data_IF_700095678413
#
_entry.id   IF_700095678413
#
_cell.length_a   1.000
_cell.length_b   1.000
_cell.length_c   1.000
_cell.angle_alpha   90.00
_cell.angle_beta   90.00
_cell.angle_gamma   90.00
#
_symmetry.space_group_name_H-M   'P 1'
#
loop_
_entity.id
_entity.type
_entity.pdbx_description
1 polymer ?
#
# COMPACT_ATOMS: atom_id res chain seq x y z
N UNK A 1 -5.13 20.15 11.83
CA UNK A 1 -5.82 19.36 11.34
C UNK A 1 -5.36 17.86 11.42
N UNK A 2 -5.20 17.83 10.12
CA UNK A 2 -4.84 16.54 9.38
C UNK A 2 -3.79 16.13 10.05
N UNK A 3 -2.67 16.69 10.31
CA UNK A 3 -1.25 15.66 10.76
C UNK A 3 -1.63 15.33 12.32
N UNK A 4 -2.40 15.85 13.08
CA UNK A 4 -2.81 15.57 14.71
C UNK A 4 -3.54 14.22 14.25
N UNK A 5 -4.51 14.06 13.26
CA UNK A 5 -5.32 12.91 13.07
C UNK A 5 -4.41 11.77 12.91
N UNK A 6 -3.66 11.87 11.76
CA UNK A 6 -2.76 11.02 11.20
C UNK A 6 -1.44 10.78 12.11
N UNK A 7 -0.76 12.24 13.50
CA UNK A 7 -0.02 11.23 14.20
C UNK A 7 -0.80 10.50 15.08
N UNK A 8 -1.79 10.78 15.53
CA UNK A 8 -3.06 9.78 16.77
C UNK A 8 -2.84 8.42 16.16
N UNK A 9 -3.47 8.30 15.13
CA UNK A 9 -3.41 6.98 14.17
C UNK A 9 -2.55 6.60 14.24
N UNK A 10 -1.15 6.88 13.67
CA UNK A 10 0.02 6.25 13.90
C UNK A 10 0.79 5.40 15.02
N UNK A 11 0.57 6.45 15.80
CA UNK A 11 1.06 6.12 17.43
C UNK A 11 0.73 5.05 17.99
N UNK A 12 -0.69 4.93 17.51
CA UNK A 12 -1.10 2.92 18.48
C UNK A 12 -0.55 2.02 17.49
N UNK A 13 0.48 2.32 16.68
CA UNK A 13 1.07 1.30 16.08
C UNK A 13 2.44 1.13 16.84
N UNK A 14 3.18 2.70 17.27
CA UNK A 14 4.47 2.77 17.88
C UNK A 14 4.33 2.87 19.24
N UNK A 15 5.45 2.50 20.14
CA UNK A 15 5.89 2.34 21.66
C UNK A 15 6.88 3.78 21.43
N UNK A 16 7.06 3.73 22.98
CA UNK A 16 8.04 5.38 22.85
C UNK A 16 9.36 4.65 22.70
N UNK A 17 9.78 3.85 22.90
CA UNK A 17 11.46 3.10 22.35
C UNK A 17 11.13 3.10 21.10
N UNK A 18 10.23 3.02 20.20
CA UNK A 18 10.65 3.35 18.58
C UNK A 18 10.19 4.47 18.29
N UNK A 19 9.62 5.16 18.93
CA UNK A 19 9.29 6.54 18.72
C UNK A 19 11.13 7.28 18.96
N UNK A 20 11.50 6.59 19.75
CA UNK A 20 13.00 7.44 19.86
C UNK A 20 13.89 7.48 19.22
N UNK A 21 14.29 5.65 18.72
CA UNK A 21 14.88 5.48 17.86
C UNK A 21 14.39 5.95 16.62
N UNK A 22 13.42 6.45 15.63
CA UNK A 22 12.85 6.65 14.95
C UNK A 22 13.36 8.48 14.81
N UNK A 23 13.30 8.92 15.61
CA UNK A 23 13.83 10.37 15.82
C UNK A 23 15.13 10.26 15.82
N UNK A 24 16.16 9.30 16.52
CA UNK A 24 17.19 9.20 15.85
C UNK A 24 17.58 9.17 14.64
N UNK A 25 17.52 8.56 13.77
CA UNK A 25 17.38 8.67 12.33
C UNK A 25 17.17 9.29 11.99
N UNK A 26 15.73 10.41 11.78
CA UNK A 26 16.30 11.57 11.28
C UNK A 26 16.67 12.53 11.69
N UNK A 27 17.24 12.31 12.77
CA UNK A 27 18.50 13.62 13.63
C UNK A 27 19.72 13.35 13.24
N UNK A 28 19.99 12.19 12.22
CA UNK A 28 21.32 11.83 11.65
C UNK A 28 21.14 11.98 9.91
N UNK A 29 19.81 12.58 9.48
CA UNK A 29 19.71 12.53 8.29
C UNK A 29 19.82 11.57 7.69
N UNK A 30 19.41 10.41 7.87
CA UNK A 30 19.59 8.69 7.63
C UNK A 30 18.19 8.40 6.31
N UNK A 31 17.54 8.92 6.33
CA UNK A 31 16.42 9.39 4.59
C UNK A 31 16.90 9.91 4.08
N UNK A 32 17.08 8.80 2.61
CA UNK A 32 17.49 8.82 1.73
C UNK A 32 16.55 9.87 0.89
N UNK A 33 15.83 8.73 0.44
CA UNK A 33 14.30 8.94 -0.59
C UNK A 33 13.38 8.81 0.93
N UNK A 34 12.28 9.39 0.24
CA UNK A 34 10.55 9.88 0.28
C UNK A 34 9.63 10.30 -0.99
N UNK A 35 9.00 9.37 -1.13
CA UNK A 35 8.00 9.27 -2.14
C UNK A 35 6.65 9.33 -1.62
N UNK A 36 5.66 10.06 -1.96
CA UNK A 36 4.40 10.57 -1.26
C UNK A 36 3.04 10.03 -2.49
N UNK A 37 2.39 9.53 -2.60
CA UNK A 37 1.23 9.11 -3.40
C UNK A 37 0.27 9.35 -2.89
N UNK A 38 -0.59 9.91 -3.35
CA UNK A 38 -2.60 9.95 -2.14
C UNK A 38 -3.37 9.88 -3.51
N UNK A 39 -4.00 8.65 -3.17
CA UNK A 39 -5.21 8.20 -4.50
C UNK A 39 -6.22 8.79 -2.93
N UNK A 40 -7.84 8.48 -4.13
CA UNK A 40 -9.02 8.35 -3.55
C UNK A 40 -8.87 7.71 -2.14
N UNK A 41 -8.57 6.43 -2.20
CA UNK A 41 -8.87 5.23 -1.28
C UNK A 41 -7.71 5.39 -0.81
N UNK A 42 -6.39 5.48 -0.68
CA UNK A 42 -5.17 5.63 -0.09
C UNK A 42 -4.50 6.60 -0.01
N UNK A 43 -2.88 6.37 1.06
CA UNK A 43 -2.17 7.76 1.04
C UNK A 43 -1.05 6.20 1.67
N UNK A 44 -0.14 6.55 0.46
CA UNK A 44 0.96 5.71 0.28
C UNK A 44 2.44 6.27 0.33
N UNK A 45 3.31 6.21 1.31
CA UNK A 45 4.40 6.58 1.68
C UNK A 45 5.71 5.83 1.26
N UNK A 46 6.74 5.97 0.80
CA UNK A 46 7.41 4.98 0.26
C UNK A 46 8.74 5.43 0.90
N UNK A 47 9.91 5.12 1.09
CA UNK A 47 11.09 5.83 1.76
C UNK A 47 11.98 4.43 1.80
N UNK A 48 13.62 5.24 1.28
CA UNK A 48 14.49 4.14 1.36
C UNK A 48 15.39 4.74 2.54
N UNK A 49 15.54 3.84 3.87
CA UNK A 49 16.26 4.77 5.18
C UNK A 49 17.87 3.66 5.33
N UNK A 50 18.61 4.21 5.49
CA UNK A 50 20.33 4.38 5.20
C UNK A 50 20.50 3.79 6.94
N UNK A 51 21.31 2.77 6.86
CA UNK A 51 21.54 1.95 8.34
C UNK A 51 22.20 3.42 9.08
N UNK A 52 21.96 3.14 10.39
CA UNK A 52 22.83 3.63 10.78
C UNK A 52 24.50 3.64 11.55
N UNK A 53 24.45 2.58 10.81
CA UNK A 53 26.40 1.80 10.36
C UNK A 53 26.54 2.39 8.72
N UNK A 54 25.61 2.78 7.96
CA UNK A 54 25.93 2.71 6.69
C UNK A 54 26.34 2.16 6.00
N UNK A 55 25.88 0.87 5.70
CA UNK A 55 26.85 -0.23 5.10
C UNK A 55 25.37 -0.88 4.60
N UNK A 56 24.18 -0.45 4.55
CA UNK A 56 22.71 -1.09 4.23
C UNK A 56 21.57 -0.18 3.85
N UNK A 57 20.67 -0.61 3.14
CA UNK A 57 19.39 0.58 2.84
C UNK A 57 18.07 -0.29 3.50
N UNK A 58 17.35 0.29 3.47
CA UNK A 58 16.14 -0.67 4.02
C UNK A 58 15.08 0.41 3.19
N UNK A 59 14.08 -0.68 2.24
CA UNK A 59 13.05 0.16 1.79
C UNK A 59 11.72 0.20 3.09
N UNK A 60 11.24 0.84 3.14
CA UNK A 60 10.12 1.46 4.06
C UNK A 60 8.51 1.59 3.17
N UNK A 61 7.54 1.23 3.85
CA UNK A 61 6.49 1.55 3.20
C UNK A 61 5.12 1.64 4.16
N UNK A 62 4.65 2.50 4.36
CA UNK A 62 3.38 2.93 5.04
C UNK A 62 2.02 3.20 4.29
N UNK A 63 0.87 2.54 4.39
CA UNK A 63 -0.48 2.62 3.63
C UNK A 63 -1.41 3.24 5.07
N UNK A 64 -1.83 4.21 4.37
CA UNK A 64 -2.84 4.76 5.32
C UNK A 64 -4.15 5.01 4.08
N UNK A 65 -5.54 4.87 4.82
CA UNK A 65 -6.41 4.81 4.40
C UNK A 65 -7.08 6.30 4.27
N UNK A 66 -7.67 6.54 3.15
CA UNK A 66 -7.29 7.72 3.12
C UNK A 66 -8.90 8.41 3.37
N UNK A 67 -9.73 8.18 3.72
CA UNK A 67 -11.31 8.08 4.34
C UNK A 67 -11.15 8.35 6.04
N UNK A 68 -10.98 6.94 6.95
CA UNK A 68 -10.45 6.63 8.34
C UNK A 68 -8.80 7.45 8.83
N UNK A 69 -8.03 7.67 7.61
CA UNK A 69 -6.99 7.86 8.08
C UNK A 69 -5.97 6.99 9.15
N UNK A 70 -6.95 5.27 8.90
CA UNK A 70 -6.28 4.40 9.75
C UNK A 70 -4.99 3.98 9.10
N UNK A 71 -4.08 2.89 9.72
CA UNK A 71 -2.91 2.18 9.01
C UNK A 71 -3.83 1.44 8.58
N UNK A 72 -3.36 0.56 7.67
CA UNK A 72 -3.72 -0.19 6.54
C UNK A 72 -3.02 -1.25 6.30
N UNK A 73 -1.46 -1.11 6.29
CA UNK A 73 0.02 -1.84 6.07
C UNK A 73 0.83 -1.16 6.40
N UNK A 74 2.32 -1.84 7.01
CA UNK A 74 3.32 -1.48 7.34
C UNK A 74 4.47 -2.10 6.70
N UNK A 75 5.33 -1.84 5.87
CA UNK A 75 6.53 -2.70 5.46
C UNK A 75 7.74 -2.05 5.39
N UNK A 76 8.84 -3.09 5.89
CA UNK A 76 10.26 -2.76 6.10
C UNK A 76 10.97 -3.54 5.95
N UNK A 77 12.37 -3.58 5.01
CA UNK A 77 13.04 -4.43 4.54
C UNK A 77 14.11 -4.87 5.84
N UNK A 78 13.80 -4.68 7.25
CA UNK A 78 15.27 -4.49 8.35
C UNK A 78 14.98 -5.94 9.23
N UNK A 79 15.88 -6.61 9.72
CA UNK A 79 15.65 -7.55 10.54
C UNK A 79 14.83 -7.19 11.78
N UNK A 80 14.23 -6.60 12.10
CA UNK A 80 13.71 -6.08 13.44
C UNK A 80 12.52 -6.10 13.21
N UNK A 81 11.69 -5.62 11.06
CA UNK A 81 10.50 -6.17 10.85
C UNK A 81 10.57 -7.33 10.23
N UNK A 82 11.21 -8.32 10.26
CA UNK A 82 11.43 -9.54 9.57
C UNK A 82 10.96 -10.42 10.46
N UNK A 83 11.39 -9.81 12.23
CA UNK A 83 11.00 -10.76 13.20
C UNK A 83 9.78 -10.66 13.76
N UNK A 84 8.87 -9.59 13.48
CA UNK A 84 8.25 -8.80 14.17
C UNK A 84 6.66 -8.93 13.42
N UNK A 85 6.93 -8.58 12.50
CA UNK A 85 5.43 -8.40 11.03
C UNK A 85 4.44 -9.57 11.46
N UNK A 86 4.62 -10.69 12.01
CA UNK A 86 3.48 -11.63 11.96
C UNK A 86 2.85 -11.26 13.38
N UNK A 87 3.68 -10.64 14.36
CA UNK A 87 3.51 -10.47 15.81
C UNK A 87 2.41 -9.53 16.28
N UNK A 88 2.56 -8.89 15.51
CA UNK A 88 1.35 -7.57 15.62
C UNK A 88 0.96 -6.90 14.35
N UNK A 89 -0.47 -7.10 14.11
CA UNK A 89 -0.66 -5.77 12.71
C UNK A 89 -0.35 -4.46 12.67
N UNK A 90 0.71 -4.24 12.04
CA UNK A 90 0.91 -2.75 11.56
C UNK A 90 2.30 -2.94 12.00
N UNK A 91 2.95 -3.76 12.48
CA UNK A 91 4.33 -3.61 12.69
C UNK A 91 4.92 -2.76 12.19
N UNK A 92 5.49 -2.04 13.61
CA UNK A 92 6.06 -0.44 13.72
C UNK A 92 7.96 -0.73 14.10
N UNK A 93 8.83 -0.54 13.20
CA UNK A 93 10.11 -0.72 13.38
C UNK A 93 10.96 0.44 13.68
N UNK A 94 11.81 0.94 13.89
CA UNK A 94 12.58 1.61 13.82
C UNK A 94 12.84 3.02 12.69
N UNK A 95 12.61 2.23 11.40
CA UNK A 95 12.59 3.22 10.14
C UNK A 95 11.79 3.17 9.63
N UNK A 96 10.31 2.76 10.00
CA UNK A 96 9.15 3.19 9.63
C UNK A 96 8.43 4.24 10.39
N UNK A 97 9.14 4.37 11.54
CA UNK A 97 8.86 5.44 12.90
C UNK A 97 9.23 6.73 11.82
N UNK A 98 10.65 6.71 11.78
CA UNK A 98 11.30 7.14 10.64
C UNK A 98 10.52 7.93 9.19
N UNK A 99 10.04 7.41 8.39
CA UNK A 99 9.75 7.07 7.39
C UNK A 99 8.46 8.41 7.70
N UNK A 100 7.53 7.82 8.62
CA UNK A 100 6.01 8.40 8.84
C UNK A 100 6.30 9.93 9.65
N UNK A 101 7.64 10.43 10.52
CA UNK A 101 8.00 11.81 11.02
C UNK A 101 8.59 12.35 9.40
N UNK A 102 8.94 11.82 8.76
CA UNK A 102 9.39 12.80 7.79
C UNK A 102 8.38 13.00 6.85
N UNK A 103 7.37 12.65 6.74
CA UNK A 103 5.98 12.55 6.34
C UNK A 103 5.34 13.83 6.87
N UNK A 104 5.48 13.65 7.84
CA UNK A 104 4.91 15.16 8.92
C UNK A 104 5.60 16.32 8.62
N UNK A 105 7.30 15.99 8.40
CA UNK A 105 7.84 17.40 8.17
C UNK A 105 7.42 17.72 6.73
N UNK A 106 7.51 16.93 5.52
CA UNK A 106 6.91 17.05 4.21
C UNK A 106 5.63 17.68 4.29
N UNK A 107 4.61 17.37 5.21
CA UNK A 107 3.07 17.94 5.00
C UNK A 107 3.34 19.69 5.32
N UNK A 108 4.51 19.86 6.24
CA UNK A 108 4.25 21.30 7.04
C UNK A 108 4.86 22.12 5.53
N UNK A 109 5.88 21.69 5.15
CA UNK A 109 6.91 21.78 4.11
C UNK A 109 6.29 22.18 2.08
N UNK A 110 5.48 21.41 2.60
CA UNK A 110 4.59 21.36 0.70
C UNK A 110 3.41 21.45 0.68
N UNK A 111 2.86 22.89 0.78
CA UNK A 111 0.87 23.70 1.11
C UNK A 111 0.40 22.56 -0.17
N UNK A 112 0.92 22.13 -1.15
CA UNK A 112 0.26 21.64 -2.32
C UNK A 112 -0.06 19.98 -1.60
N UNK A 113 1.07 18.87 -1.53
CA UNK A 113 0.85 17.96 -0.37
C UNK A 113 -0.77 18.09 0.76
N UNK A 114 -0.29 19.29 1.73
CA UNK A 114 -1.09 19.28 2.58
C UNK A 114 -2.57 19.48 2.25
N UNK A 115 -2.72 20.55 0.68
CA UNK A 115 -3.87 21.02 0.13
C UNK A 115 -4.55 19.17 0.06
N UNK A 116 -3.88 18.59 -1.09
CA UNK A 116 -4.36 17.16 -1.15
C UNK A 116 -5.16 16.26 -0.17
N UNK A 117 -4.22 15.87 1.14
CA UNK A 117 -4.37 15.34 2.08
C UNK A 117 -5.45 15.93 2.71
N UNK A 118 -5.98 17.54 2.60
CA UNK A 118 -7.34 17.91 3.48
C UNK A 118 -8.25 18.49 2.67
N UNK A 119 -8.51 18.19 1.47
CA UNK A 119 -9.74 17.71 0.15
C UNK A 119 -10.42 16.93 0.52
N UNK A 120 -10.09 15.63 0.52
CA UNK A 120 -10.23 14.47 0.71
C UNK A 120 -11.40 14.48 2.61
N UNK A 121 -11.46 15.09 3.11
CA UNK A 121 -12.25 15.50 4.07
C UNK A 121 -13.81 16.47 3.69
N UNK A 122 -13.61 17.02 3.01
CA UNK A 122 -14.17 18.22 2.11
C UNK A 122 -15.84 17.76 1.69
N UNK A 123 -15.42 16.68 0.05
CA UNK A 123 -16.22 15.75 -0.56
C UNK A 123 -17.78 15.08 0.49
N UNK A 124 -17.38 14.94 2.15
CA UNK A 124 -18.45 14.24 2.40
C UNK A 124 -19.59 14.98 3.14
N UNK A 125 -19.72 16.20 2.66
CA UNK A 125 -20.95 17.08 3.16
C UNK A 125 -21.50 17.67 2.02
N UNK A 126 -20.98 18.07 0.77
CA UNK A 126 -22.36 18.48 -0.14
C UNK A 126 -22.09 17.84 -1.91
N UNK A 127 -22.77 16.48 -1.87
CA UNK A 127 -23.41 16.55 -3.49
C UNK A 127 -24.50 15.21 -2.93
N UNK A 128 -25.54 15.57 -1.97
CA UNK A 128 -26.78 14.75 -2.18
C UNK A 128 -27.21 15.39 -3.90
N UNK A 129 -27.14 15.26 -5.13
CA UNK A 129 -27.62 15.70 -6.32
C UNK A 129 -27.79 14.16 -7.40
N UNK A 130 -28.54 14.06 -7.45
CA UNK A 130 -28.22 13.00 -9.26
C UNK A 130 -27.97 11.72 -9.39
N UNK A 131 -28.74 10.92 -9.01
CA UNK A 131 -28.49 9.14 -9.18
C UNK A 131 -28.54 9.13 -10.93
N UNK A 132 -27.83 9.52 -11.76
CA UNK A 132 -27.92 9.27 -13.08
C UNK A 132 -26.55 8.04 -13.15
N UNK A 133 -26.96 6.79 -13.71
CA UNK A 133 -26.34 5.80 -14.03
C UNK A 133 -25.19 6.20 -15.47
N UNK A 134 -23.93 5.78 -15.48
CA UNK A 134 -23.01 5.94 -16.72
C UNK A 134 -22.32 6.76 -15.92
N UNK A 135 -20.97 6.48 -16.21
CA UNK A 135 -20.22 5.59 -16.72
C UNK A 135 -18.86 5.00 -15.96
N UNK A 136 -18.69 3.43 -16.07
CA UNK A 136 -17.39 3.49 -15.27
C UNK A 136 -16.28 3.88 -16.40
N UNK A 137 -15.50 4.89 -15.97
CA UNK A 137 -14.54 4.70 -16.46
C UNK A 137 -13.57 4.38 -17.18
N UNK A 138 -12.96 4.59 -18.07
CA UNK A 138 -12.28 3.75 -18.87
C UNK A 138 -10.78 3.69 -18.16
N UNK A 139 -10.18 2.83 -17.77
CA UNK A 139 -9.05 2.36 -16.89
C UNK A 139 -8.08 3.09 -17.90
N UNK A 140 -7.30 3.83 -16.98
CA UNK A 140 -5.69 4.32 -17.81
C UNK A 140 -5.01 3.39 -18.50
N UNK A 141 -5.24 1.99 -18.20
CA UNK A 141 -4.97 1.03 -19.11
C UNK A 141 -5.03 0.61 -20.40
N UNK A 142 -6.75 0.60 -20.53
CA UNK A 142 -6.93 0.90 -21.89
C UNK A 142 -6.80 1.75 -23.00
N UNK A 143 -6.59 3.04 -22.23
CA UNK A 143 -5.80 3.75 -23.37
C UNK A 143 -4.33 3.48 -23.68
N UNK A 144 -3.67 1.93 -23.20
CA UNK A 144 -2.20 1.53 -23.36
C UNK A 144 -2.46 0.72 -24.43
N UNK A 145 -3.20 0.14 -24.47
CA UNK A 145 -3.64 -1.19 -25.30
C UNK A 145 -4.50 -0.58 -26.92
N UNK A 146 -3.85 -0.47 -28.04
CA UNK A 146 -4.58 0.24 -29.19
C UNK A 146 -4.99 -0.91 -29.83
N UNK A 147 -5.23 -2.16 -29.77
CA UNK A 147 -6.08 -3.45 -29.89
C UNK A 147 -7.45 -3.92 -29.12
N UNK A 148 -8.60 -3.14 -30.31
CA UNK A 148 -9.87 -3.19 -30.00
C UNK A 148 -10.45 -4.68 -29.75
N UNK A 149 -9.91 -5.81 -30.28
CA UNK A 149 -10.13 -7.12 -30.52
C UNK A 149 -9.25 -8.50 -29.33
N UNK A 150 -8.90 -7.49 -27.88
CA UNK A 150 -8.29 -8.63 -27.07
C UNK A 150 -9.36 -9.00 -26.04
N UNK A 151 -9.15 -10.67 -25.73
CA UNK A 151 -10.45 -10.87 -25.15
C UNK A 151 -9.83 -10.67 -23.63
N UNK A 152 -10.96 -10.12 -22.98
CA UNK A 152 -10.84 -10.02 -22.05
C UNK A 152 -10.66 -10.88 -20.67
N UNK A 153 -9.57 -11.65 -19.73
CA UNK A 153 -9.29 -12.46 -19.04
C UNK A 153 -9.71 -12.28 -17.48
N UNK A 154 -10.37 -13.02 -17.40
CA UNK A 154 -10.70 -13.07 -15.81
C UNK A 154 -10.14 -13.78 -14.96
N UNK A 155 -9.54 -13.48 -13.49
CA UNK A 155 -8.60 -14.33 -13.18
C UNK A 155 -9.31 -14.05 -11.66
N UNK A 156 -8.87 -14.97 -10.79
CA UNK A 156 -9.80 -15.56 -9.80
C UNK A 156 -8.75 -16.73 -9.08
N UNK A 157 -8.79 -15.55 -7.45
CA UNK A 157 -7.70 -16.53 -6.09
C UNK A 157 -8.39 -16.89 -5.61
N UNK A 158 -8.51 -17.97 -4.96
CA UNK A 158 -8.89 -18.48 -4.01
C UNK A 158 -7.67 -19.07 -2.56
N UNK A 159 -7.68 -18.00 -1.64
CA UNK A 159 -6.60 -18.40 -0.54
C UNK A 159 -7.42 -19.20 0.48
N UNK A 160 -6.92 -20.37 0.76
CA UNK A 160 -7.36 -21.73 1.81
C UNK A 160 -6.61 -22.14 2.80
N UNK A 161 -6.48 -22.16 4.14
CA UNK A 161 -5.81 -22.40 5.23
C UNK A 161 -5.85 -23.88 5.47
N UNK A 162 -5.60 -24.85 5.06
CA UNK A 162 -4.77 -26.04 5.43
C UNK A 162 -5.04 -26.60 6.76
N UNK A 163 -5.88 -27.37 6.95
CA UNK A 163 -6.06 -27.44 7.87
C UNK A 163 -5.78 -28.85 8.60
N UNK A 164 -4.84 -29.25 8.09
CA UNK A 164 -3.62 -30.60 8.47
C UNK A 164 -2.42 -30.14 8.78
N UNK A 165 -1.93 -29.01 7.88
CA UNK A 165 -0.86 -28.68 7.21
C UNK A 165 -0.55 -27.38 8.02
N UNK A 166 -1.69 -26.39 8.72
CA UNK A 166 -1.31 -25.09 8.99
C UNK A 166 -1.11 -23.99 7.67
N UNK A 167 -0.39 -24.36 6.73
CA UNK A 167 -0.02 -23.46 5.60
C UNK A 167 -1.31 -23.01 4.96
N UNK A 168 -0.83 -21.65 4.26
CA UNK A 168 -1.83 -21.46 3.72
C UNK A 168 -1.79 -21.93 1.90
N UNK A 169 -2.59 -21.88 1.43
CA UNK A 169 -2.40 -23.01 -0.30
C UNK A 169 -3.68 -22.01 -0.75
N UNK A 170 -2.88 -21.46 -2.47
CA UNK A 170 -3.70 -20.75 -3.32
C UNK A 170 -4.21 -21.63 -4.44
N UNK A 171 -5.47 -21.25 -4.66
CA UNK A 171 -5.96 -22.07 -6.23
C UNK A 171 -6.13 -20.59 -7.17
N UNK A 172 -6.00 -21.07 -8.24
CA UNK A 172 -5.66 -20.03 -9.22
C UNK A 172 -6.40 -20.71 -10.30
N UNK A 173 -7.47 -19.44 -10.55
CA UNK A 173 -8.44 -20.03 -11.87
C UNK A 173 -8.44 -18.62 -12.97
N UNK A 174 -8.36 -19.60 -13.79
CA UNK A 174 -8.45 -18.18 -15.39
C UNK A 174 -9.55 -18.57 -15.94
N UNK A 175 -10.39 -17.60 -17.26
CA UNK A 175 -11.57 -17.68 -17.92
C UNK A 175 -11.74 -16.60 -19.08
N UNK A 176 -12.27 -16.87 -19.62
CA UNK A 176 -12.77 -15.63 -20.67
C UNK A 176 -13.83 -14.62 -20.12
N UNK A 177 -13.79 -13.37 -20.13
CA UNK A 177 -14.78 -12.72 -19.82
C UNK A 177 -16.04 -12.62 -20.40
N UNK A 178 -15.92 -12.78 -21.57
CA UNK A 178 -16.83 -12.18 -22.36
C UNK A 178 -17.36 -13.64 -23.23
N UNK A 179 -16.56 -15.13 -23.10
CA UNK A 179 -17.12 -15.80 -24.02
C UNK A 179 -17.77 -17.13 -22.68
N UNK A 180 -17.15 -17.11 -21.55
CA UNK A 180 -18.35 -18.66 -20.61
C UNK A 180 -18.14 -17.92 -18.72
N UNK A 181 -18.70 -18.13 -18.76
CA UNK A 181 -18.59 -18.03 -17.30
C UNK A 181 -17.38 -19.69 -16.13
N UNK A 182 -17.14 -20.51 -17.40
CA UNK A 182 -16.11 -21.32 -17.05
C UNK A 182 -14.83 -20.66 -16.56
N UNK A 183 -14.56 -21.07 -15.70
CA UNK A 183 -13.18 -21.11 -15.25
C UNK A 183 -12.35 -22.26 -14.74
N UNK A 184 -11.04 -22.34 -15.46
CA UNK A 184 -9.98 -23.22 -15.54
C UNK A 184 -8.86 -23.50 -14.18
N UNK A 185 -8.75 -24.55 -13.86
CA UNK A 185 -7.65 -24.32 -12.31
C UNK A 185 -6.72 -24.19 -13.04
N UNK A 186 -5.53 -23.70 -12.56
CA UNK A 186 -4.37 -23.17 -13.22
C UNK A 186 -3.34 -24.11 -12.22
N UNK A 187 -3.37 -25.19 -12.98
CA UNK A 187 -2.38 -26.54 -11.63
C UNK A 187 -0.84 -26.10 -12.10
N UNK A 188 -0.63 -25.70 -13.03
CA UNK A 188 1.10 -25.42 -13.04
C UNK A 188 0.88 -24.02 -13.24
N UNK A 189 1.74 -23.50 -12.63
CA UNK A 189 2.29 -21.20 -12.54
C UNK A 189 2.92 -21.47 -13.32
N UNK A 190 4.35 -22.55 -13.05
CA UNK A 190 5.67 -22.42 -13.91
C UNK A 190 5.48 -22.69 -15.37
N UNK A 191 5.18 -23.51 -16.05
CA UNK A 191 4.31 -23.72 -17.13
C UNK A 191 3.37 -22.44 -17.43
N UNK A 192 3.12 -22.12 -16.78
CA UNK A 192 1.93 -20.59 -17.61
C UNK A 192 3.09 -19.58 -17.32
N UNK A 193 3.80 -19.12 -16.86
CA UNK A 193 4.41 -17.79 -16.63
C UNK A 193 5.24 -17.85 -17.84
N UNK A 194 6.16 -19.58 -18.15
CA UNK A 194 6.80 -19.90 -19.17
C UNK A 194 6.17 -19.67 -20.78
N UNK A 195 5.11 -19.49 -20.74
CA UNK A 195 4.30 -19.34 -21.62
C UNK A 195 4.07 -17.57 -22.00
N UNK A 196 4.53 -17.14 -21.37
CA UNK A 196 4.32 -15.87 -21.48
C UNK A 196 5.32 -15.09 -22.00
N UNK A 197 6.66 -15.62 -21.71
CA UNK A 197 8.21 -15.22 -22.65
C UNK A 197 7.89 -15.90 -23.73
N UNK A 198 7.13 -16.75 -24.66
CA UNK A 198 7.25 -17.70 -25.43
C UNK A 198 6.62 -17.01 -27.20
#
# INVERSE_FOLDING_TARGET
MIKQILTESFNKNVNNATRIKGNRILKNDLIKEIDINIDDDCININSIVVSESLFSEYGCSIEFDNNTKEVIDTYCGCLDYEKNEFKKDNYCCKHIAATFYEFLNRIDDDAGLRSKLTNAITDNTISNNGRSSEIYGDNLLSSLFEDKDKEELKFEVILNKNNWSSKIQAEFKIGLKNKSNKMYIMRDINNFILSMYN
#
